data_IF_371296526452
#
_entry.id   IF_371296526452
#
_cell.length_a   1.000
_cell.length_b   1.000
_cell.length_c   1.000
_cell.angle_alpha   90.00
_cell.angle_beta   90.00
_cell.angle_gamma   90.00
#
_symmetry.space_group_name_H-M   'P 1'
#
loop_
_entity.id
_entity.type
_entity.pdbx_description
1 polymer ?
#
# COMPACT_ATOMS: atom_id res chain seq x y z
N UNK A 1 3.58 32.43 -0.52
CA UNK A 1 2.31 32.05 0.20
C UNK A 1 0.61 32.21 -0.52
N UNK A 2 0.49 32.89 -0.95
CA UNK A 2 -1.00 33.02 -1.34
C UNK A 2 -1.24 32.27 -2.67
N UNK A 3 -0.50 32.17 -3.88
CA UNK A 3 -0.28 31.19 -4.50
C UNK A 3 -0.59 29.45 -4.35
N UNK A 4 0.27 29.00 -3.62
CA UNK A 4 0.49 27.85 -3.16
C UNK A 4 -1.62 27.61 -2.14
N UNK A 5 -1.73 28.26 -1.27
CA UNK A 5 -3.14 28.27 -1.26
C UNK A 5 -4.06 28.28 -2.10
N UNK A 6 -4.17 28.51 -3.33
CA UNK A 6 -5.04 29.16 -4.43
C UNK A 6 -4.74 27.30 -5.07
N UNK A 7 -3.90 27.20 -5.17
CA UNK A 7 -3.00 26.13 -5.84
C UNK A 7 -3.95 24.80 -4.98
N UNK A 8 -3.86 25.07 -3.41
CA UNK A 8 -4.08 23.56 -2.73
C UNK A 8 -5.61 23.63 -2.78
N UNK A 9 -6.63 25.02 -2.94
CA UNK A 9 -7.77 25.32 -3.10
C UNK A 9 -8.52 24.65 -4.25
N UNK A 10 -7.84 25.27 -5.60
CA UNK A 10 -8.27 24.96 -6.58
C UNK A 10 -8.12 23.16 -6.94
N UNK A 11 -7.42 22.12 -6.68
CA UNK A 11 -7.55 21.12 -6.32
C UNK A 11 -8.08 20.43 -5.27
N UNK A 12 -8.83 21.14 -3.94
CA UNK A 12 -9.68 20.71 -3.43
C UNK A 12 -9.11 19.74 -2.00
N UNK A 13 -7.43 20.06 -2.01
CA UNK A 13 -6.91 19.55 -1.02
C UNK A 13 -7.82 20.29 0.67
N UNK A 14 -7.83 21.11 0.11
CA UNK A 14 -8.71 22.41 1.45
C UNK A 14 -9.75 21.58 1.89
N UNK A 15 -10.83 21.15 1.06
CA UNK A 15 -12.20 20.75 1.13
C UNK A 15 -12.14 19.57 1.71
N UNK A 16 -11.02 18.76 1.04
CA UNK A 16 -11.13 17.45 1.31
C UNK A 16 -10.54 17.17 3.25
N UNK A 17 -9.40 18.23 3.46
CA UNK A 17 -8.90 18.17 4.44
C UNK A 17 -10.64 18.76 5.69
N UNK A 18 -11.02 19.53 4.90
CA UNK A 18 -11.89 20.53 6.10
C UNK A 18 -13.11 19.29 6.26
N UNK A 19 -13.47 18.55 5.39
CA UNK A 19 -14.43 17.48 5.04
C UNK A 19 -14.15 16.31 6.33
N UNK A 20 -12.64 15.60 6.00
CA UNK A 20 -12.09 14.61 7.26
C UNK A 20 -12.36 15.74 8.64
N UNK A 21 -11.79 16.58 9.07
CA UNK A 21 -11.98 17.01 10.31
C UNK A 21 -13.61 17.21 10.75
N UNK A 22 -13.87 17.91 9.88
CA UNK A 22 -15.85 17.72 10.39
C UNK A 22 -16.32 16.39 10.65
N UNK A 23 -15.66 15.28 10.01
CA UNK A 23 -16.13 13.90 10.10
C UNK A 23 -15.62 13.58 11.55
N UNK A 24 -14.63 13.86 11.71
CA UNK A 24 -13.84 13.40 12.89
C UNK A 24 -14.24 14.36 14.28
N UNK A 25 -14.74 15.20 13.96
CA UNK A 25 -15.86 16.32 14.94
C UNK A 25 -16.64 15.58 15.33
N UNK A 26 -17.45 15.19 14.18
CA UNK A 26 -19.10 14.58 14.52
C UNK A 26 -19.41 13.44 15.14
N UNK A 27 -17.76 12.61 15.08
CA UNK A 27 -17.81 11.26 15.88
C UNK A 27 -18.20 11.26 17.60
N UNK A 28 -19.52 10.33 17.61
CA UNK A 28 -20.16 10.22 19.32
C UNK A 28 -18.94 9.98 19.61
N UNK A 29 -17.90 8.66 19.84
CA UNK A 29 -17.02 8.00 20.33
C UNK A 29 -15.54 8.98 19.34
N UNK A 30 -14.60 9.37 20.08
CA UNK A 30 -13.54 9.66 19.74
C UNK A 30 -12.54 8.64 19.14
N UNK A 31 -12.00 8.30 18.19
CA UNK A 31 -11.39 7.35 17.48
C UNK A 31 -9.99 7.28 18.90
N UNK A 32 -9.33 5.90 20.10
CA UNK A 32 -8.70 5.98 20.08
C UNK A 32 -6.93 6.13 19.38
N UNK A 33 -7.05 6.37 18.02
CA UNK A 33 -6.43 7.02 17.10
C UNK A 33 -6.49 8.13 16.02
N UNK A 34 -6.67 9.41 16.29
CA UNK A 34 -7.26 10.14 15.27
C UNK A 34 -6.30 10.55 14.37
N UNK A 35 -5.15 10.19 13.56
CA UNK A 35 -4.38 10.10 12.87
C UNK A 35 -4.54 8.84 12.27
N UNK A 36 -5.18 7.62 12.66
CA UNK A 36 -5.66 6.36 11.60
C UNK A 36 -6.81 6.66 11.19
N UNK A 37 -7.55 7.28 11.64
CA UNK A 37 -8.89 7.80 11.29
C UNK A 37 -8.70 8.55 9.84
N UNK A 38 -7.94 9.80 9.73
CA UNK A 38 -7.40 10.78 9.02
C UNK A 38 -7.03 9.85 8.19
N UNK A 39 -6.18 9.03 7.95
CA UNK A 39 -5.14 8.39 7.42
C UNK A 39 -6.36 7.51 6.14
N UNK A 40 -7.07 6.67 7.10
CA UNK A 40 -8.08 6.19 6.18
C UNK A 40 -9.53 6.52 5.55
N UNK A 41 -9.65 7.77 6.29
CA UNK A 41 -11.08 9.09 5.53
C UNK A 41 -9.96 9.51 3.92
N UNK A 42 -9.43 9.90 4.09
CA UNK A 42 -8.50 10.55 3.45
C UNK A 42 -7.69 8.92 1.80
N UNK A 43 -7.81 8.23 2.03
CA UNK A 43 -7.64 6.81 1.53
C UNK A 43 -6.81 6.07 1.63
N UNK A 44 -5.90 6.54 2.37
CA UNK A 44 -4.58 5.74 2.95
C UNK A 44 -5.07 4.33 3.14
N UNK A 45 -4.60 3.12 3.10
CA UNK A 45 -4.10 2.43 3.77
C UNK A 45 -4.37 1.92 5.31
N UNK A 46 -4.80 0.97 6.03
CA UNK A 46 -4.40 1.00 7.19
C UNK A 46 -3.42 0.29 7.57
N UNK A 47 -2.89 0.33 8.82
CA UNK A 47 -1.76 -0.57 9.59
C UNK A 47 -1.91 -1.87 9.05
N UNK A 48 -3.26 -2.51 9.31
CA UNK A 48 -3.00 -4.11 8.93
C UNK A 48 -3.37 -4.02 7.23
N UNK A 49 -3.39 -3.15 6.62
CA UNK A 49 -4.00 -3.99 5.23
C UNK A 49 -2.39 -3.30 4.50
N UNK A 50 -1.50 -2.85 5.07
CA UNK A 50 0.02 -2.18 4.64
C UNK A 50 0.72 -3.42 5.46
N UNK A 51 0.72 -3.99 6.13
CA UNK A 51 1.10 -5.20 7.01
C UNK A 51 0.81 -6.52 6.44
N UNK A 52 -0.10 -6.43 5.69
CA UNK A 52 -0.69 -7.81 5.45
C UNK A 52 0.09 -7.90 3.77
N UNK A 53 0.16 -6.50 2.84
CA UNK A 53 0.65 -6.61 2.12
C UNK A 53 2.14 -6.73 1.65
N UNK A 54 2.97 -6.22 2.76
CA UNK A 54 4.20 -6.63 3.18
C UNK A 54 4.41 -7.87 3.03
N UNK A 55 3.51 -9.00 4.10
CA UNK A 55 3.70 -10.17 4.33
C UNK A 55 3.37 -10.69 2.84
N UNK A 56 2.32 -10.17 2.18
CA UNK A 56 2.16 -10.88 0.68
C UNK A 56 3.21 -11.18 -0.12
N UNK A 57 3.90 -9.67 0.06
CA UNK A 57 4.90 -9.67 -1.09
C UNK A 57 6.00 -10.39 -0.69
N UNK A 58 6.38 -10.25 0.71
CA UNK A 58 7.33 -11.35 1.38
C UNK A 58 7.31 -13.00 0.49
N UNK A 59 6.22 -13.30 0.86
CA UNK A 59 5.88 -14.70 0.22
C UNK A 59 6.22 -15.08 -1.18
N UNK A 60 5.40 -13.91 -1.58
CA UNK A 60 5.47 -13.77 -3.06
C UNK A 60 6.93 -14.21 -3.80
N UNK A 61 7.48 -13.29 -3.15
CA UNK A 61 8.96 -13.39 -3.50
C UNK A 61 9.79 -14.81 -3.12
N UNK A 62 9.85 -15.11 -1.93
CA UNK A 62 10.21 -17.07 -1.50
C UNK A 62 9.93 -17.48 -2.79
N UNK A 63 8.44 -17.51 -3.22
CA UNK A 63 7.53 -18.29 -4.16
C UNK A 63 8.18 -18.28 -5.64
N UNK A 64 8.56 -17.25 -6.18
CA UNK A 64 9.64 -16.74 -7.25
C UNK A 64 10.94 -17.42 -7.25
N UNK A 65 11.70 -17.08 -6.00
CA UNK A 65 12.80 -17.17 -5.76
C UNK A 65 13.66 -19.08 -5.87
N UNK A 66 12.07 -19.47 -5.23
CA UNK A 66 12.15 -21.25 -5.58
C UNK A 66 11.80 -21.54 -6.82
N UNK A 67 10.53 -21.26 -7.35
CA UNK A 67 10.35 -21.57 -8.80
C UNK A 67 11.44 -21.40 -10.02
N UNK A 68 11.91 -20.14 -9.64
CA UNK A 68 13.08 -19.50 -10.51
C UNK A 68 14.52 -20.64 -10.34
N UNK A 69 15.06 -21.09 -9.47
CA UNK A 69 15.79 -22.10 -8.95
C UNK A 69 15.36 -23.39 -9.70
N UNK A 70 14.24 -24.13 -9.28
CA UNK A 70 13.16 -25.36 -9.85
C UNK A 70 13.74 -25.26 -11.55
N UNK A 71 13.13 -23.98 -11.93
CA UNK A 71 12.90 -23.96 -13.70
C UNK A 71 14.87 -24.04 -14.04
N UNK A 72 15.64 -23.11 -13.32
CA UNK A 72 16.82 -23.33 -13.95
C UNK A 72 17.69 -24.71 -14.01
N UNK A 73 17.24 -25.32 -12.92
CA UNK A 73 17.54 -27.00 -12.58
C UNK A 73 17.06 -27.90 -13.49
N UNK A 74 15.68 -27.43 -13.75
CA UNK A 74 15.26 -28.63 -14.76
C UNK A 74 15.76 -28.14 -16.33
N UNK A 75 16.20 -26.95 -16.59
CA UNK A 75 16.78 -26.65 -17.90
C UNK A 75 18.21 -26.97 -17.96
N UNK A 76 19.01 -27.19 -17.04
CA UNK A 76 20.51 -27.81 -17.13
C UNK A 76 19.88 -29.34 -17.59
N UNK A 77 18.88 -30.02 -16.53
CA UNK A 77 19.03 -31.12 -17.08
C UNK A 77 18.39 -31.73 -18.22
N UNK A 78 17.55 -31.29 -18.78
CA UNK A 78 17.12 -31.33 -20.24
C UNK A 78 18.44 -30.68 -21.46
N UNK A 79 19.31 -29.80 -20.86
CA UNK A 79 20.35 -29.30 -21.79
C UNK A 79 21.12 -30.68 -21.77
N UNK A 80 21.58 -31.39 -20.51
CA UNK A 80 22.93 -32.56 -19.91
C UNK A 80 22.07 -33.66 -21.19
N UNK A 81 20.44 -34.17 -20.98
CA UNK A 81 20.08 -34.98 -21.83
C UNK A 81 19.71 -34.67 -23.79
N UNK A 82 20.21 -33.83 -23.74
CA UNK A 82 19.94 -33.35 -25.31
C UNK A 82 21.54 -33.19 -25.64
N UNK A 83 22.85 -33.33 -24.92
CA UNK A 83 24.00 -33.69 -25.60
C UNK A 83 24.38 -34.81 -24.99
N UNK A 84 23.76 -35.99 -24.76
CA UNK A 84 23.88 -37.24 -24.74
C UNK A 84 23.59 -37.62 -25.69
#
# INVERSE_FOLDING_TARGET
>A
KEAFRKYLDSCGVLDSLTKVLISLYEQNEKPSSAIDFIRQKLGGPTLAEHENLRAELSDLQVRYNELLAAHQAKCRECEELKNS
#
